data_IF_637473306809
#
_entry.id   IF_637473306809
#
_cell.length_a   1.000
_cell.length_b   1.000
_cell.length_c   1.000
_cell.angle_alpha   90.00
_cell.angle_beta   90.00
_cell.angle_gamma   90.00
#
_symmetry.space_group_name_H-M   'P 1'
#
loop_
_entity.id
_entity.type
_entity.pdbx_description
1 polymer ?
#
# COMPACT_ATOMS: atom_id res chain seq x y z
N UNK A 1 -13.55 21.80 10.48
CA UNK A 1 -12.17 21.80 11.48
C UNK A 1 -11.16 22.40 11.34
N UNK A 2 -10.19 22.99 12.39
CA UNK A 2 -9.08 23.83 12.29
C UNK A 2 -7.94 22.67 12.18
N UNK A 3 -6.44 23.26 11.61
CA UNK A 3 -5.38 22.57 11.20
C UNK A 3 -4.80 21.03 12.38
N UNK A 4 -5.06 22.19 13.69
CA UNK A 4 -4.63 22.08 14.88
C UNK A 4 -5.40 20.73 15.29
N UNK A 5 -6.61 20.34 15.18
CA UNK A 5 -7.05 19.36 15.40
C UNK A 5 -6.67 17.76 14.38
N UNK A 6 -6.57 18.19 12.72
CA UNK A 6 -6.26 16.85 12.02
C UNK A 6 -4.61 16.69 12.99
N UNK A 7 -3.77 17.25 13.43
CA UNK A 7 -2.48 17.31 13.81
C UNK A 7 -2.78 16.53 15.10
N UNK A 8 -3.76 16.52 15.80
CA UNK A 8 -3.80 15.47 17.15
C UNK A 8 -4.72 14.91 17.17
N UNK A 9 -4.78 14.56 16.01
CA UNK A 9 -5.77 13.42 15.46
C UNK A 9 -4.45 12.20 15.40
N UNK A 10 -3.77 12.49 13.98
CA UNK A 10 -2.59 11.78 13.70
C UNK A 10 -1.74 11.87 15.07
N UNK A 11 -1.67 12.63 15.43
CA UNK A 11 -0.47 12.25 17.07
C UNK A 11 -1.06 10.90 17.70
N UNK A 12 -2.77 11.16 18.00
CA UNK A 12 -2.92 9.86 18.60
C UNK A 12 -2.88 8.37 17.45
N UNK A 13 -3.18 8.76 16.43
CA UNK A 13 -2.80 7.46 15.59
C UNK A 13 -1.53 7.23 16.35
N UNK A 14 -0.47 7.61 15.54
CA UNK A 14 0.96 7.29 15.37
C UNK A 14 1.16 7.16 17.47
N UNK A 15 0.26 7.10 18.52
CA UNK A 15 0.93 6.98 19.67
C UNK A 15 0.41 5.63 19.55
N UNK A 16 -0.88 5.51 19.11
CA UNK A 16 -1.55 4.04 19.01
C UNK A 16 -0.84 2.68 18.10
N UNK A 17 -0.55 3.25 16.96
CA UNK A 17 -0.43 1.76 16.51
C UNK A 17 0.99 1.14 16.87
N UNK A 18 1.25 0.08 17.32
CA UNK A 18 2.66 -0.62 17.17
C UNK A 18 3.08 0.18 15.99
N UNK A 19 4.79 0.07 16.01
CA UNK A 19 5.39 0.53 15.15
C UNK A 19 5.70 -0.98 13.91
N UNK A 20 4.01 -0.34 12.99
CA UNK A 20 4.78 -1.28 11.68
C UNK A 20 5.49 -0.98 11.02
N UNK A 21 7.26 -1.61 11.30
CA UNK A 21 7.58 -1.69 10.13
C UNK A 21 6.92 -2.50 9.74
N UNK A 22 7.28 -3.07 7.78
CA UNK A 22 7.23 -4.05 7.16
C UNK A 22 7.99 -5.16 7.73
N UNK A 23 7.66 -5.97 8.46
CA UNK A 23 8.73 -7.24 8.64
C UNK A 23 9.11 -8.24 7.24
N UNK A 24 9.53 -7.08 5.96
CA UNK A 24 10.96 -7.97 5.58
C UNK A 24 11.18 -8.49 5.80
N UNK A 25 11.06 -10.46 5.97
CA UNK A 25 11.68 -11.26 6.50
C UNK A 25 12.74 -10.63 6.99
N UNK A 26 13.58 -10.69 8.30
CA UNK A 26 14.79 -10.52 8.89
C UNK A 26 14.97 -11.82 9.26
N UNK A 27 16.05 -12.24 8.39
CA UNK A 27 17.14 -13.07 8.89
C UNK A 27 17.82 -12.48 10.31
N UNK A 28 17.45 -13.73 11.13
CA UNK A 28 17.32 -13.38 12.70
C UNK A 28 19.61 -13.85 12.33
N UNK A 29 19.89 -12.63 12.98
CA UNK A 29 21.77 -12.76 13.12
C UNK A 29 22.15 -14.05 14.34
N UNK A 30 20.85 -14.74 14.79
CA UNK A 30 21.79 -15.08 16.01
C UNK A 30 20.70 -16.44 16.64
N UNK A 31 20.72 -17.39 15.46
CA UNK A 31 19.63 -18.75 15.62
C UNK A 31 19.84 -19.74 15.24
N UNK A 32 20.63 -20.36 16.10
CA UNK A 32 21.72 -21.80 15.75
C UNK A 32 20.56 -22.63 16.62
N UNK A 33 19.49 -23.16 15.58
CA UNK A 33 19.13 -24.85 15.83
C UNK A 33 19.75 -25.79 15.12
N UNK A 34 20.67 -26.00 15.84
CA UNK A 34 21.31 -27.57 15.50
C UNK A 34 20.37 -28.83 15.46
N UNK A 35 20.29 -29.41 14.41
CA UNK A 35 19.90 -30.70 14.14
C UNK A 35 21.28 -31.91 14.66
N UNK A 36 20.53 -32.67 15.64
CA UNK A 36 21.71 -33.94 15.92
C UNK A 36 21.40 -34.87 14.72
N UNK A 37 22.90 -35.39 14.56
CA UNK A 37 23.60 -36.56 13.78
C UNK A 37 24.44 -36.15 12.54
N UNK A 38 25.27 -36.60 12.41
CA UNK A 38 26.08 -37.02 11.13
C UNK A 38 27.20 -36.26 10.64
N UNK A 39 28.77 -36.45 11.04
CA UNK A 39 29.24 -36.42 9.86
C UNK A 39 30.67 -35.37 9.51
N UNK A 40 31.55 -35.44 10.62
CA UNK A 40 32.81 -34.71 10.55
C UNK A 40 33.03 -34.59 8.91
N UNK A 41 33.93 -33.42 8.66
CA UNK A 41 35.12 -33.14 8.45
C UNK A 41 35.58 -31.98 7.56
N UNK A 42 36.81 -31.24 8.35
CA UNK A 42 37.69 -30.65 7.64
C UNK A 42 37.35 -28.77 6.63
N UNK A 43 38.04 -28.21 7.65
CA UNK A 43 39.25 -26.99 7.35
C UNK A 43 39.28 -26.86 5.61
N UNK A 44 39.05 -25.57 5.16
CA UNK A 44 40.04 -24.63 5.10
C UNK A 44 39.67 -22.82 4.38
N UNK A 45 40.27 -22.07 4.94
CA UNK A 45 41.01 -20.89 4.49
C UNK A 45 40.20 -20.24 3.04
N UNK A 46 40.69 -18.96 3.41
CA UNK A 46 40.50 -17.35 2.82
C UNK A 46 40.65 -17.80 1.51
N UNK A 47 39.90 -16.82 0.31
CA UNK A 47 40.39 -15.88 -0.44
C UNK A 47 39.06 -15.21 -0.89
N UNK A 48 39.67 -13.55 -0.37
CA UNK A 48 39.19 -12.69 -1.59
C UNK A 48 39.81 -12.89 -2.95
N UNK A 49 38.73 -12.49 -3.74
CA UNK A 49 39.41 -11.81 -5.21
C UNK A 49 38.74 -10.43 -4.87
N UNK A 50 39.84 -9.56 -5.81
CA UNK A 50 39.38 -7.91 -6.00
C UNK A 50 39.57 -8.12 -7.45
N UNK A 51 37.97 -7.39 -7.82
CA UNK A 51 37.99 -6.75 -8.97
C UNK A 51 37.24 -7.26 -9.95
N UNK A 52 36.31 -6.33 -11.21
CA UNK A 52 36.71 -5.22 -11.45
C UNK A 52 35.47 -4.36 -11.65
N UNK A 53 35.41 -2.78 -11.56
CA UNK A 53 34.01 -2.15 -11.65
C UNK A 53 33.91 -1.88 -13.21
N UNK A 54 32.83 -1.77 -13.72
CA UNK A 54 31.90 -0.97 -14.70
C UNK A 54 30.75 -1.32 -14.80
N UNK A 55 29.79 -0.31 -15.03
CA UNK A 55 29.46 0.79 -15.15
C UNK A 55 28.25 1.06 -15.77
N UNK A 56 27.09 1.68 -15.33
CA UNK A 56 26.08 1.44 -15.69
C UNK A 56 25.80 2.63 -14.74
N UNK A 57 25.66 3.90 -15.28
CA UNK A 57 25.41 4.79 -13.90
C UNK A 57 23.75 5.27 -13.86
N UNK A 58 23.53 5.22 -12.46
CA UNK A 58 22.31 5.60 -11.99
C UNK A 58 22.62 7.24 -11.87
N UNK A 59 21.87 8.09 -12.39
CA UNK A 59 21.98 9.20 -12.31
C UNK A 59 21.84 9.82 -10.98
N UNK A 60 23.17 10.05 -10.34
CA UNK A 60 23.93 10.40 -9.03
C UNK A 60 23.25 11.90 -9.07
N UNK A 61 22.41 12.70 -9.84
CA UNK A 61 22.55 14.16 -10.06
C UNK A 61 21.45 14.19 -9.63
N UNK A 62 20.62 13.81 -9.31
CA UNK A 62 18.86 14.03 -8.70
C UNK A 62 18.73 13.03 -7.52
N UNK A 63 19.33 12.16 -7.12
CA UNK A 63 19.51 11.54 -5.66
C UNK A 63 19.41 12.84 -4.86
N UNK A 64 19.95 13.89 -5.17
CA UNK A 64 19.65 15.45 -4.27
C UNK A 64 18.34 16.32 -4.36
N UNK A 65 17.74 15.80 -5.59
CA UNK A 65 16.24 16.89 -5.30
C UNK A 65 15.47 16.25 -4.14
N UNK A 66 15.49 16.59 -2.71
CA UNK A 66 14.76 17.12 -2.12
C UNK A 66 13.92 15.78 -1.25
N UNK A 67 14.59 14.55 -0.33
CA UNK A 67 14.07 14.76 1.34
C UNK A 67 13.74 15.92 1.64
N UNK A 68 12.41 15.68 1.67
CA UNK A 68 11.69 17.11 2.50
C UNK A 68 10.93 17.79 1.12
N UNK A 69 10.56 18.16 0.07
CA UNK A 69 10.02 18.90 -0.59
C UNK A 69 8.82 18.48 -1.22
N UNK A 70 7.87 19.53 -1.01
CA UNK A 70 6.22 19.56 -1.36
C UNK A 70 6.08 19.02 -2.54
N UNK A 71 5.26 18.37 -3.21
CA UNK A 71 4.93 17.80 -4.25
C UNK A 71 3.22 18.11 -4.31
N UNK A 72 2.96 18.67 -5.64
CA UNK A 72 1.32 18.73 -5.76
C UNK A 72 1.35 17.63 -7.07
N UNK A 73 -0.64 17.31 -6.87
CA UNK A 73 -0.44 16.75 -7.80
C UNK A 73 -0.12 16.38 -9.33
N UNK A 74 -0.30 17.75 -9.52
CA UNK A 74 0.74 17.75 -10.63
C UNK A 74 2.63 17.69 -11.01
N UNK A 75 2.73 17.89 -10.13
CA UNK A 75 4.26 17.20 -10.13
C UNK A 75 4.20 15.86 -10.11
N UNK A 76 3.23 15.07 -9.88
CA UNK A 76 3.30 13.92 -9.29
C UNK A 76 3.09 13.09 -10.78
N UNK A 77 2.29 13.30 -11.85
CA UNK A 77 1.74 12.60 -12.52
C UNK A 77 2.30 13.28 -13.90
N UNK A 78 3.96 13.82 -13.48
CA UNK A 78 4.56 14.17 -14.65
C UNK A 78 5.39 12.79 -14.86
N UNK A 79 5.21 12.38 -16.57
CA UNK A 79 5.82 11.28 -16.73
C UNK A 79 7.23 10.76 -16.57
N UNK A 80 8.09 11.48 -16.09
CA UNK A 80 9.28 11.40 -15.53
C UNK A 80 9.41 10.82 -14.32
N UNK A 81 8.55 11.23 -13.53
CA UNK A 81 8.29 11.14 -11.71
C UNK A 81 7.21 9.71 -11.95
N UNK A 82 6.50 9.31 -12.67
CA UNK A 82 5.83 8.16 -12.83
C UNK A 82 6.69 7.08 -12.80
N UNK A 83 7.19 7.72 -14.22
CA UNK A 83 8.90 6.23 -14.59
C UNK A 83 9.70 5.72 -13.76
N UNK A 84 10.06 7.15 -12.44
CA UNK A 84 10.91 7.23 -11.57
C UNK A 84 10.50 5.84 -10.73
N UNK A 85 8.95 6.56 -10.49
CA UNK A 85 8.13 5.76 -9.36
C UNK A 85 8.48 4.37 -9.82
N UNK A 86 7.90 3.74 -10.64
CA UNK A 86 7.77 2.22 -11.23
C UNK A 86 8.96 1.90 -11.25
N UNK A 87 10.33 2.63 -11.95
CA UNK A 87 11.95 1.89 -11.52
C UNK A 87 12.45 1.69 -10.19
N UNK A 88 11.75 2.50 -9.27
CA UNK A 88 12.32 2.28 -8.07
C UNK A 88 11.28 1.06 -7.20
N UNK A 89 9.95 1.16 -7.54
CA UNK A 89 9.42 -0.22 -7.48
C UNK A 89 9.96 -1.51 -7.79
N UNK A 90 10.18 -1.68 -9.20
CA UNK A 90 10.84 -2.64 -9.84
C UNK A 90 12.29 -3.13 -8.99
N UNK A 91 13.09 -2.35 -8.68
CA UNK A 91 14.28 -2.26 -8.13
C UNK A 91 14.32 -2.84 -7.04
N UNK A 92 13.17 -2.06 -6.11
CA UNK A 92 13.44 -2.45 -4.72
C UNK A 92 12.35 -4.07 -4.67
N UNK A 93 11.76 -4.18 -5.01
CA UNK A 93 11.25 -5.64 -4.78
C UNK A 93 11.35 -6.90 -6.15
N UNK A 94 12.74 -6.52 -6.78
CA UNK A 94 14.05 -7.46 -7.68
C UNK A 94 12.20 -7.78 -8.77
N UNK A 95 11.25 -6.78 -9.43
CA UNK A 95 10.39 -7.00 -10.37
C UNK A 95 11.23 -7.30 -11.51
N UNK A 96 10.50 -8.33 -12.38
CA UNK A 96 11.01 -8.03 -13.57
C UNK A 96 10.40 -7.35 -14.93
N UNK A 97 8.90 -6.78 -14.48
CA UNK A 97 8.09 -6.29 -15.75
C UNK A 97 8.15 -5.05 -15.04
N UNK A 98 7.97 -4.12 -15.24
CA UNK A 98 7.58 -2.54 -15.34
C UNK A 98 5.74 -3.07 -15.02
N UNK A 99 5.21 -3.92 -15.89
CA UNK A 99 3.77 -3.49 -15.14
C UNK A 99 3.77 -4.14 -13.68
N UNK A 100 4.17 -4.87 -13.39
CA UNK A 100 4.28 -5.42 -11.98
C UNK A 100 4.41 -4.51 -10.83
N UNK A 101 5.49 -3.80 -11.49
CA UNK A 101 6.25 -2.38 -10.35
C UNK A 101 5.41 -1.55 -10.90
N UNK A 102 4.36 -1.06 -11.21
CA UNK A 102 3.46 -0.48 -11.59
C UNK A 102 1.93 -0.37 -10.97
N UNK A 103 1.87 -1.93 -11.26
CA UNK A 103 0.73 -2.37 -9.82
C UNK A 103 0.99 -2.16 -8.13
N UNK A 104 2.57 -2.61 -8.10
CA UNK A 104 3.17 -2.93 -6.68
C UNK A 104 2.80 -1.39 -6.22
N UNK A 105 3.22 -0.34 -7.04
CA UNK A 105 3.59 1.40 -6.42
C UNK A 105 2.30 1.89 -6.33
N UNK A 106 1.49 1.46 -7.25
CA UNK A 106 -0.14 2.01 -7.02
C UNK A 106 -0.59 1.74 -5.70
N UNK A 107 -0.67 0.21 -5.66
CA UNK A 107 -1.08 -0.09 -4.47
C UNK A 107 -0.40 0.41 -2.96
N UNK A 108 0.91 0.50 -3.25
CA UNK A 108 1.84 1.51 -2.01
C UNK A 108 0.82 2.76 -1.91
N UNK A 109 1.35 3.43 -2.92
CA UNK A 109 0.66 4.57 -3.18
C UNK A 109 -0.86 5.04 -2.72
N UNK A 110 -1.92 3.95 -3.14
CA UNK A 110 -3.07 3.97 -2.59
C UNK A 110 -3.20 3.90 -0.90
N UNK A 111 -2.08 3.07 -0.56
CA UNK A 111 -2.35 3.35 1.21
C UNK A 111 -1.69 4.31 1.55
N UNK A 112 -0.77 5.01 0.98
CA UNK A 112 -0.19 6.23 2.01
C UNK A 112 -1.05 6.99 2.01
N UNK A 113 -2.18 7.33 0.93
CA UNK A 113 -3.47 8.02 0.78
C UNK A 113 -4.58 7.87 1.80
N UNK A 114 -4.71 6.77 1.58
CA UNK A 114 -6.55 6.20 2.57
C UNK A 114 -6.06 5.56 3.94
N UNK A 115 -4.83 5.09 3.98
CA UNK A 115 -4.87 4.13 5.12
C UNK A 115 -4.90 4.77 6.59
N UNK A 116 -4.31 5.73 6.90
CA UNK A 116 -4.18 6.86 7.88
C UNK A 116 -5.75 7.46 7.99
N UNK A 117 -6.21 7.81 7.33
CA UNK A 117 -7.66 8.62 7.18
C UNK A 117 -8.30 7.71 7.37
N UNK A 118 -8.47 6.53 6.95
CA UNK A 118 -9.30 5.69 7.19
C UNK A 118 -9.39 4.85 8.62
N UNK A 119 -8.37 4.84 9.04
CA UNK A 119 -8.20 4.65 11.02
C UNK A 119 -9.02 5.44 11.80
N UNK A 120 -8.43 6.91 11.14
CA UNK A 120 -8.77 8.18 11.97
C UNK A 120 -10.85 7.94 11.74
N UNK A 121 -11.21 7.63 10.14
CA UNK A 121 -12.67 7.86 10.27
C UNK A 121 -13.38 6.93 10.94
N UNK A 122 -12.66 5.54 11.28
CA UNK A 122 -13.30 4.65 12.10
C UNK A 122 -13.36 4.93 13.68
N UNK A 123 -11.93 5.31 14.28
CA UNK A 123 -11.82 5.25 15.13
C UNK A 123 -12.15 6.61 15.95
N UNK A 124 -12.10 7.73 15.15
CA UNK A 124 -11.95 8.96 15.93
C UNK A 124 -13.19 9.40 15.21
N UNK A 125 -13.70 9.08 14.43
CA UNK A 125 -14.84 9.48 13.62
C UNK A 125 -14.42 10.96 12.75
N UNK A 126 -13.28 10.84 12.76
CA UNK A 126 -12.12 12.09 12.07
C UNK A 126 -11.95 11.75 10.68
N UNK A 127 -12.68 12.16 9.45
CA UNK A 127 -12.04 11.73 7.99
C UNK A 127 -11.48 12.78 7.65
N UNK A 128 -9.83 12.79 7.33
CA UNK A 128 -8.97 13.98 6.80
C UNK A 128 -9.13 13.19 4.91
N UNK A 129 -9.31 14.54 4.77
CA UNK A 129 -9.33 14.72 3.34
C UNK A 129 -8.30 13.56 2.58
N UNK A 130 -8.53 13.00 1.59
CA UNK A 130 -7.47 11.70 0.34
C UNK A 130 -6.75 13.16 -0.53
N UNK A 131 -7.24 14.50 -0.77
CA UNK A 131 -7.05 15.03 -1.93
C UNK A 131 -5.85 15.48 -1.75
N UNK A 132 -4.69 14.97 -2.77
CA UNK A 132 -3.48 15.65 -2.38
C UNK A 132 -2.50 16.88 -1.96
N UNK A 133 -3.94 17.93 -3.22
CA UNK A 133 -3.57 19.25 -3.12
C UNK A 133 -4.02 19.96 -1.92
N UNK A 134 -5.25 19.79 -1.00
CA UNK A 134 -5.33 19.96 0.35
C UNK A 134 -3.91 19.47 1.38
N UNK A 135 -3.17 19.13 0.78
CA UNK A 135 -2.50 18.62 2.17
C UNK A 135 -1.08 18.45 1.44
N UNK A 136 -0.34 17.91 2.47
CA UNK A 136 0.93 17.60 2.27
C UNK A 136 2.39 16.43 2.00
N UNK A 137 1.98 16.18 0.17
CA UNK A 137 2.80 15.14 -0.35
C UNK A 137 3.85 14.95 0.08
N UNK A 138 4.93 14.47 0.39
CA UNK A 138 6.57 14.06 0.12
C UNK A 138 6.85 12.56 -0.41
N UNK A 139 7.95 13.04 -0.82
CA UNK A 139 8.67 11.82 -1.31
C UNK A 139 9.47 11.12 0.19
N UNK A 140 9.74 10.24 0.12
CA UNK A 140 10.74 9.86 1.09
C UNK A 140 12.47 9.33 0.35
N UNK A 141 11.95 7.98 0.25
CA UNK A 141 13.08 7.00 -0.26
C UNK A 141 12.45 5.35 -1.26
N UNK A 142 13.12 5.87 -2.22
CA UNK A 142 13.32 4.76 -3.38
C UNK A 142 11.47 4.85 -3.73
N UNK A 143 10.51 4.11 -3.44
CA UNK A 143 9.16 4.13 -3.97
C UNK A 143 8.35 4.94 -3.33
N UNK A 144 8.68 5.11 -1.78
CA UNK A 144 7.81 5.27 -0.75
C UNK A 144 7.77 6.80 -0.95
N UNK A 145 6.38 7.10 -0.61
CA UNK A 145 5.63 8.22 -0.32
C UNK A 145 5.14 8.30 1.35
N UNK A 146 4.81 9.48 1.58
CA UNK A 146 4.06 9.84 2.34
C UNK A 146 3.16 11.48 2.19
N UNK A 147 1.75 11.17 3.21
CA UNK A 147 1.10 12.22 3.09
C UNK A 147 0.04 12.73 4.28
N UNK A 148 0.34 13.52 4.51
CA UNK A 148 -0.71 14.83 5.77
C UNK A 148 -1.75 15.67 5.07
N UNK A 149 -2.75 14.96 5.63
CA UNK A 149 -3.97 15.65 5.02
C UNK A 149 -4.36 16.84 5.56
N UNK A 150 -4.53 18.07 4.71
CA UNK A 150 -4.36 19.47 5.21
C UNK A 150 -6.11 19.59 5.56
N UNK A 151 -7.06 19.28 5.05
CA UNK A 151 -8.46 19.26 5.22
C UNK A 151 -8.99 17.92 5.79
N UNK A 152 -10.18 18.27 5.72
CA UNK A 152 -11.79 17.29 6.19
C UNK A 152 -12.14 17.13 5.38
N UNK A 153 -12.91 15.70 4.88
CA UNK A 153 -14.08 15.42 4.23
C UNK A 153 -15.06 14.68 5.05
N UNK A 154 -16.12 14.33 4.27
CA UNK A 154 -17.08 13.36 4.96
C UNK A 154 -17.20 11.97 4.45
N UNK A 155 -17.53 10.86 5.40
CA UNK A 155 -17.10 9.34 4.75
C UNK A 155 -17.98 8.65 3.47
N UNK A 156 -19.13 9.56 3.49
CA UNK A 156 -19.67 9.56 2.39
C UNK A 156 -19.29 10.97 0.93
N UNK A 157 -18.45 11.21 1.46
CA UNK A 157 -17.74 11.87 0.23
C UNK A 157 -16.08 11.49 0.35
N UNK A 158 -15.69 10.85 1.13
CA UNK A 158 -14.05 10.50 1.55
C UNK A 158 -14.09 9.45 -0.10
N UNK A 159 -14.52 8.73 -0.68
CA UNK A 159 -14.42 7.56 -1.61
C UNK A 159 -14.62 8.58 -3.09
N UNK A 160 -15.25 9.36 -3.14
CA UNK A 160 -15.80 10.28 -4.48
C UNK A 160 -14.51 11.12 -4.59
N UNK A 161 -13.83 11.84 -3.27
CA UNK A 161 -12.14 12.81 -3.48
C UNK A 161 -11.58 12.05 -3.84
N UNK A 162 -11.63 10.57 -3.15
CA UNK A 162 -10.35 9.96 -3.57
C UNK A 162 -9.71 9.54 -5.16
N UNK A 163 -11.41 8.90 -5.97
CA UNK A 163 -11.38 8.56 -6.72
C UNK A 163 -11.04 9.83 -7.85
N UNK A 164 -11.15 11.32 -7.40
CA UNK A 164 -11.17 12.49 -8.24
C UNK A 164 -9.33 12.75 -7.81
N UNK A 165 -9.19 12.71 -7.45
CA UNK A 165 -7.52 12.68 -6.62
C UNK A 165 -6.67 11.42 -7.55
N UNK A 166 -7.05 10.08 -7.06
CA UNK A 166 -6.27 9.11 -7.86
C UNK A 166 -6.34 8.89 -9.54
N UNK A 167 -7.33 9.55 -9.92
CA UNK A 167 -7.61 9.38 -11.74
C UNK A 167 -6.40 9.93 -12.37
N UNK A 168 -5.89 11.06 -12.33
CA UNK A 168 -4.79 11.62 -13.13
C UNK A 168 -3.35 10.81 -12.83
N UNK A 169 -3.07 10.15 -11.77
CA UNK A 169 -2.18 9.21 -11.27
C UNK A 169 -2.61 7.80 -12.02
N UNK A 170 -3.56 7.30 -12.20
CA UNK A 170 -3.48 6.17 -13.07
C UNK A 170 -3.89 6.34 -14.50
N UNK A 171 -4.12 7.27 -15.01
CA UNK A 171 -4.34 7.96 -16.23
C UNK A 171 -2.47 8.13 -16.46
N UNK A 172 -1.51 8.61 -15.89
CA UNK A 172 -0.34 8.69 -16.00
C UNK A 172 0.40 7.69 -15.60
N UNK A 173 0.03 6.41 -14.81
CA UNK A 173 0.36 5.33 -14.73
C UNK A 173 0.47 4.89 -16.42
N UNK A 174 -1.23 4.50 -16.48
CA UNK A 174 -1.21 3.92 -17.92
C UNK A 174 -0.56 4.03 -19.35
N UNK A 175 0.12 5.41 -18.90
CA UNK A 175 0.59 5.78 -20.01
C UNK A 175 2.14 5.59 -20.23
N UNK A 176 2.50 5.75 -19.32
CA UNK A 176 4.06 5.38 -18.91
C UNK A 176 4.35 3.67 -18.98
N UNK A 177 3.53 2.75 -18.58
CA UNK A 177 4.02 1.57 -18.32
C UNK A 177 2.74 0.55 -19.41
N UNK A 178 1.66 1.50 -20.29
CA UNK A 178 1.05 0.25 -20.91
C UNK A 178 0.16 -0.78 -20.73
N UNK A 179 -0.37 -0.18 -19.08
CA UNK A 179 -1.24 -1.34 -18.37
C UNK A 179 -2.30 -0.45 -18.47
N UNK A 180 -2.83 -1.76 -18.97
CA UNK A 180 -4.60 -0.88 -18.72
C UNK A 180 -5.10 0.01 -17.63
N UNK A 181 -6.20 0.88 -17.47
CA UNK A 181 -6.47 1.58 -16.41
C UNK A 181 -7.66 0.52 -15.54
N UNK A 182 -8.16 0.07 -16.03
CA UNK A 182 -9.23 -0.90 -15.23
C UNK A 182 -8.33 -1.47 -14.32
N UNK A 183 -6.84 -2.53 -13.94
CA UNK A 183 -6.71 -3.28 -13.07
C UNK A 183 -6.53 -2.27 -11.92
N UNK A 184 -5.69 -1.39 -12.46
CA UNK A 184 -5.29 -0.08 -11.41
C UNK A 184 -6.17 0.86 -11.03
N UNK A 185 -7.51 0.93 -11.42
CA UNK A 185 -8.76 1.71 -10.51
C UNK A 185 -9.17 0.39 -9.72
N UNK A 186 -9.29 -0.86 -10.08
CA UNK A 186 -9.64 -1.91 -8.99
C UNK A 186 -8.83 -2.16 -7.55
N UNK A 187 -7.11 -1.29 -7.99
CA UNK A 187 -6.54 -1.72 -6.94
C UNK A 187 -6.79 -0.44 -6.04
N UNK A 188 -7.02 0.96 -6.35
CA UNK A 188 -7.86 2.19 -5.78
C UNK A 188 -9.16 1.88 -4.94
N UNK A 189 -9.96 1.52 -6.04
CA UNK A 189 -11.29 0.76 -4.83
C UNK A 189 -11.02 -0.13 -3.55
N UNK A 190 -10.37 -1.09 -3.86
CA UNK A 190 -9.93 -2.28 -3.39
C UNK A 190 -8.85 -1.72 -1.90
N UNK A 191 -8.07 -0.31 -2.05
CA UNK A 191 -7.29 0.29 -0.63
C UNK A 191 -8.51 0.84 -0.06
N UNK A 192 -9.64 1.24 -0.61
CA UNK A 192 -10.59 1.56 0.68
C UNK A 192 -11.15 0.90 0.96
N UNK A 193 -11.77 -0.45 0.84
CA UNK A 193 -11.93 -1.74 1.32
C UNK A 193 -11.38 -2.43 2.30
N UNK A 194 -9.98 -2.40 2.23
CA UNK A 194 -8.76 -2.95 2.77
C UNK A 194 -8.41 -1.70 4.37
N UNK A 195 -8.23 -0.52 4.22
CA UNK A 195 -7.85 0.05 5.14
C UNK A 195 -8.91 0.24 5.89
N UNK A 196 -10.75 0.60 4.95
CA UNK A 196 -11.49 0.81 6.42
C UNK A 196 -11.78 -0.38 7.61
N UNK A 197 -11.80 -2.13 6.81
CA UNK A 197 -12.36 -3.42 7.41
C UNK A 197 -10.67 -3.58 8.09
N UNK A 198 -9.52 -3.18 7.88
CA UNK A 198 -8.46 -2.99 8.58
C UNK A 198 -8.54 -2.54 9.98
N UNK A 199 -8.82 -1.19 10.06
CA UNK A 199 -9.06 -0.22 10.90
C UNK A 199 -10.10 -0.76 11.64
N UNK A 200 -11.18 -1.03 11.38
CA UNK A 200 -12.43 -1.48 12.02
C UNK A 200 -11.62 -2.49 13.23
N UNK A 201 -11.22 -3.49 12.38
CA UNK A 201 -10.52 -5.03 13.58
C UNK A 201 -9.79 -4.70 14.68
N UNK A 202 -8.73 -4.01 13.99
CA UNK A 202 -7.81 -3.65 15.07
C UNK A 202 -8.65 -2.38 16.23
N UNK A 203 -9.20 -1.90 15.74
CA UNK A 203 -10.53 -1.07 17.08
C UNK A 203 -11.67 -2.00 17.43
N UNK A 204 -11.50 -3.52 17.26
CA UNK A 204 -12.55 -4.18 17.76
C UNK A 204 -13.95 -3.81 17.32
N UNK A 205 -14.14 -2.99 16.51
CA UNK A 205 -15.51 -2.68 15.63
C UNK A 205 -15.52 -3.41 14.00
N UNK A 206 -15.72 -4.61 13.92
CA UNK A 206 -15.49 -4.78 12.52
C UNK A 206 -16.40 -4.91 11.94
N UNK A 207 -17.36 -4.44 12.18
CA UNK A 207 -18.90 -4.30 11.26
C UNK A 207 -19.00 -2.39 11.05
N UNK A 208 -18.01 -1.83 11.67
CA UNK A 208 -18.32 -0.39 11.72
C UNK A 208 -17.02 -0.18 10.21
N UNK A 209 -16.26 -1.17 10.55
CA UNK A 209 -15.14 -1.18 9.69
C UNK A 209 -15.66 -1.47 8.31
N UNK A 210 -16.35 -2.24 8.11
CA UNK A 210 -16.94 -2.85 7.24
C UNK A 210 -18.42 -1.60 6.48
N UNK A 211 -19.17 -1.13 7.31
CA UNK A 211 -20.01 0.05 6.55
C UNK A 211 -19.37 1.41 6.26
N UNK A 212 -18.04 1.15 6.81
CA UNK A 212 -17.17 2.48 6.37
C UNK A 212 -16.37 2.20 5.14
N UNK A 213 -16.19 0.96 4.92
CA UNK A 213 -15.89 0.28 3.71
C UNK A 213 -16.36 0.42 2.63
N UNK A 214 -18.00 0.04 2.32
CA UNK A 214 -18.78 0.00 1.72
C UNK A 214 -19.41 1.08 1.67
N UNK A 215 -19.27 2.28 2.11
CA UNK A 215 -19.63 3.66 2.06
C UNK A 215 -18.88 4.67 1.22
N UNK A 216 -17.77 4.25 1.25
CA UNK A 216 -15.97 5.12 0.79
C UNK A 216 -15.94 4.70 -0.92
N UNK A 217 -16.43 2.63 -1.09
CA UNK A 217 -16.54 1.84 -2.52
C UNK A 217 -17.62 2.59 -3.25
N UNK A 218 -18.49 2.53 -2.46
CA UNK A 218 -19.80 2.97 -2.84
C UNK A 218 -19.28 4.66 -3.71
N UNK A 219 -19.25 5.51 -2.93
CA UNK A 219 -18.87 6.91 -3.17
C UNK A 219 -18.28 6.76 -3.97
N UNK A 220 -16.93 6.24 -4.21
CA UNK A 220 -15.69 5.68 -5.39
C UNK A 220 -16.36 5.73 -6.57
N UNK A 221 -17.09 4.73 -6.71
CA UNK A 221 -18.07 4.16 -7.75
C UNK A 221 -19.07 4.63 -7.99
N UNK A 222 -19.98 5.82 -7.45
CA UNK A 222 -20.72 6.78 -7.81
C UNK A 222 -20.01 7.53 -8.71
N UNK A 223 -19.05 8.50 -8.10
CA UNK A 223 -17.92 9.35 -8.76
C UNK A 223 -17.45 8.68 -10.10
N UNK A 224 -16.82 7.30 -9.95
CA UNK A 224 -16.19 6.73 -11.28
C UNK A 224 -16.98 6.45 -12.71
N UNK A 225 -18.39 6.47 -12.18
CA UNK A 225 -19.76 6.46 -13.37
C UNK A 225 -19.73 7.88 -14.24
N UNK A 226 -19.37 9.31 -13.12
CA UNK A 226 -19.74 10.46 -13.74
C UNK A 226 -18.67 10.76 -15.10
N UNK A 227 -17.56 9.94 -15.17
CA UNK A 227 -16.58 9.87 -15.85
C UNK A 227 -16.71 8.49 -17.04
N UNK A 228 -18.02 8.06 -16.50
CA UNK A 228 -18.18 6.99 -18.06
C UNK A 228 -17.40 5.47 -17.18
N UNK A 229 -17.16 5.38 -16.22
CA UNK A 229 -15.95 3.98 -15.99
C UNK A 229 -16.86 3.49 -14.83
N UNK A 230 -16.53 1.88 -14.61
CA UNK A 230 -17.09 1.11 -14.05
C UNK A 230 -16.14 0.27 -13.33
N UNK A 231 -15.84 0.17 -11.87
CA UNK A 231 -15.64 -0.67 -11.11
C UNK A 231 -16.16 -1.89 -10.21
N UNK A 232 -15.08 -2.68 -10.07
CA UNK A 232 -15.87 -3.75 -8.84
C UNK A 232 -16.21 -3.52 -7.98
N UNK A 233 -17.31 -3.97 -7.43
CA UNK A 233 -18.18 -3.51 -5.72
C UNK A 233 -17.28 -4.20 -4.67
N UNK A 234 -17.55 -3.65 -3.92
CA UNK A 234 -17.33 -3.98 -2.88
C UNK A 234 -17.61 -5.67 -2.16
N UNK A 235 -16.56 -6.50 -2.01
CA UNK A 235 -16.94 -7.54 -1.17
C UNK A 235 -15.89 -7.87 -0.06
N UNK A 236 -16.36 -8.28 1.22
CA UNK A 236 -16.38 -9.24 1.96
C UNK A 236 -16.47 -10.30 2.60
N UNK A 237 -15.92 -10.67 3.72
CA UNK A 237 -16.52 -11.66 3.71
C UNK A 237 -16.13 -11.69 5.72
N UNK A 238 -17.05 -12.33 6.54
CA UNK A 238 -16.52 -12.59 8.04
C UNK A 238 -16.35 -14.20 8.10
N UNK A 239 -15.57 -14.02 9.34
CA UNK A 239 -14.35 -14.70 9.66
C UNK A 239 -14.37 -14.55 10.84
N UNK A 240 -14.10 -16.54 11.78
CA UNK A 240 -13.55 -16.15 13.28
C UNK A 240 -12.21 -16.78 12.92
N UNK A 241 -11.25 -15.21 13.53
CA UNK A 241 -9.74 -15.82 13.66
C UNK A 241 -9.50 -16.91 14.79
N UNK A 242 -8.18 -17.11 14.38
CA UNK A 242 -7.70 -18.17 15.56
C UNK A 242 -7.91 -17.85 17.27
N UNK A 243 -7.84 -16.71 17.74
CA UNK A 243 -8.16 -16.20 18.79
C UNK A 243 -10.04 -16.20 19.65
N UNK A 244 -10.81 -16.55 18.46
CA UNK A 244 -11.94 -16.46 18.63
C UNK A 244 -12.85 -15.33 18.51
N UNK A 245 -11.87 -14.29 17.79
CA UNK A 245 -12.60 -12.70 17.16
C UNK A 245 -13.53 -13.10 15.98
N UNK A 246 -14.27 -12.54 15.77
CA UNK A 246 -15.05 -12.08 14.66
C UNK A 246 -14.34 -10.97 14.25
N UNK A 247 -13.80 -10.94 12.99
CA UNK A 247 -12.91 -10.29 12.30
C UNK A 247 -13.65 -9.55 10.48
N UNK A 248 -13.98 -8.89 10.14
CA UNK A 248 -14.12 -8.60 8.46
C UNK A 248 -12.65 -8.73 7.58
N UNK A 249 -12.90 -9.72 6.68
CA UNK A 249 -11.71 -9.50 5.51
C UNK A 249 -12.83 -9.16 4.28
N UNK A 250 -11.35 -8.38 3.67
CA UNK A 250 -11.55 -8.17 2.11
C UNK A 250 -11.14 -8.77 1.10
N UNK A 251 -12.13 -9.41 0.18
CA UNK A 251 -12.07 -10.14 -0.86
C UNK A 251 -12.11 -9.10 -2.55
N UNK A 252 -10.59 -8.83 -2.24
CA UNK A 252 -10.07 -8.07 -3.27
C UNK A 252 -10.67 -8.07 -4.65
N UNK A 253 -10.64 -7.16 -5.64
CA UNK A 253 -10.88 -7.58 -7.40
C UNK A 253 -9.26 -7.56 -7.75
N UNK A 254 -8.56 -6.51 -7.12
CA UNK A 254 -6.87 -6.39 -7.33
C UNK A 254 -5.84 -7.22 -7.28
N UNK A 255 -4.72 -7.27 -7.83
CA UNK A 255 -3.87 -8.20 -7.68
C UNK A 255 -2.55 -6.87 -7.93
N UNK A 256 -1.97 -6.76 -6.25
CA UNK A 256 -0.68 -5.46 -6.44
C UNK A 256 0.35 -6.63 -7.48
N UNK A 257 0.40 -7.27 -7.35
CA UNK A 257 1.96 -8.53 -8.27
C UNK A 257 2.70 -8.58 -7.15
N UNK A 258 2.72 -8.39 -5.93
CA UNK A 258 3.72 -8.21 -5.28
C UNK A 258 4.62 -9.83 -4.62
N UNK A 259 3.53 -11.19 -5.47
CA UNK A 259 3.63 -11.89 -5.16
C UNK A 259 4.77 -13.26 -6.03
N UNK A 260 5.19 -11.71 -7.29
CA UNK A 260 5.95 -12.00 -7.88
C UNK A 260 7.61 -11.78 -7.91
N UNK A 261 7.67 -11.06 -6.82
CA UNK A 261 8.84 -10.84 -6.02
C UNK A 261 9.55 -12.16 -5.95
N UNK A 262 11.13 -12.32 -6.24
CA UNK A 262 11.67 -13.15 -5.42
C UNK A 262 11.60 -12.96 -3.48
N UNK A 263 11.02 -11.87 -3.22
CA UNK A 263 11.57 -11.45 -2.18
C UNK A 263 10.03 -11.58 -0.81
N UNK A 264 8.95 -12.13 -1.83
CA UNK A 264 7.67 -12.09 -1.09
C UNK A 264 6.87 -13.13 -1.35
N UNK A 265 6.14 -13.95 -0.33
CA UNK A 265 5.07 -14.59 -0.59
C UNK A 265 3.98 -13.56 -1.00
N UNK A 266 2.96 -14.78 -1.39
CA UNK A 266 1.72 -14.13 -1.42
C UNK A 266 0.77 -13.80 0.06
N UNK A 267 -0.16 -12.89 -0.16
CA UNK A 267 -0.46 -12.00 1.61
C UNK A 267 -1.96 -12.91 1.80
N UNK A 268 -2.61 -12.69 2.93
CA UNK A 268 -4.14 -13.26 3.30
C UNK A 268 -5.41 -12.55 1.88
N UNK A 269 -4.80 -11.32 2.16
CA UNK A 269 -5.75 -10.30 0.92
C UNK A 269 -5.52 -10.81 -0.80
N UNK A 270 -4.39 -12.02 -0.99
CA UNK A 270 -3.98 -11.98 -2.14
C UNK A 270 -5.20 -12.09 -3.34
N UNK A 271 -5.90 -12.22 -4.48
CA UNK A 271 -6.59 -13.11 -4.91
C UNK A 271 -6.50 -13.94 -5.95
N UNK A 272 -5.07 -14.32 -5.79
CA UNK A 272 -4.90 -15.41 -6.05
C UNK A 272 -4.57 -16.40 -5.71
N UNK A 273 -4.99 -16.07 -4.18
CA UNK A 273 -4.57 -17.64 -2.90
C UNK A 273 -6.24 -18.23 -3.02
N UNK A 274 -6.22 -19.41 -3.21
CA UNK A 274 -7.59 -20.25 -3.65
C UNK A 274 -8.15 -20.17 -1.88
N UNK A 275 -9.33 -20.31 -2.07
CA UNK A 275 -10.46 -20.26 -1.28
C UNK A 275 -9.91 -21.27 0.48
N UNK A 276 -9.23 -22.17 0.36
CA UNK A 276 -8.67 -23.21 1.10
C UNK A 276 -7.90 -22.61 2.31
N UNK A 277 -6.77 -22.21 1.04
CA UNK A 277 -5.27 -22.03 2.03
C UNK A 277 -5.59 -20.60 2.60
N UNK A 278 -6.32 -19.67 2.16
CA UNK A 278 -6.82 -18.32 2.46
C UNK A 278 -7.63 -18.67 4.03
N UNK A 279 -8.23 -19.22 3.79
CA UNK A 279 -9.39 -20.11 5.10
C UNK A 279 -8.16 -20.32 6.12
N UNK A 280 -7.29 -21.37 5.59
CA UNK A 280 -6.21 -22.03 6.64
C UNK A 280 -5.01 -20.49 7.64
N UNK A 281 -5.25 -19.53 6.14
CA UNK A 281 -4.23 -18.69 6.98
C UNK A 281 -4.88 -17.74 7.82
N UNK A 282 -6.39 -17.36 7.62
CA UNK A 282 -6.84 -16.28 8.55
C UNK A 282 -7.80 -17.31 10.01
N UNK A 283 -7.54 -18.45 9.72
CA UNK A 283 -8.32 -19.59 11.33
C UNK A 283 -7.20 -20.19 11.87
N UNK A 284 -5.76 -19.49 11.37
CA UNK A 284 -4.75 -20.05 12.36
C UNK A 284 -4.03 -18.82 12.66
#
# INVERSE_FOLDING_TARGET
MGTDSLDRAFARLISRQPRFAPEIGGVSPNGVHSRPGEGALSSNENRHPIGPTSGQGFDQTLEQESVGARWTLSDLVDPSVMTRNVAAAKHQFQLESEKDAAHLWLYSFCNTLVAPSLWLTVQESVCPSPNIDDGILQHREGMWWSFHPGATTTRDQFGAVFADTIRPVIESLSEVTSVSPAPLRAIAVDALGSAATEAGNDDFAPAEGEECAATCEDAFRDEAATWGVRVPPFRSQWITDAMGEERVVVVRSSCCMMYRSPMADMCTNCPRQDKESRRNLLEL
#
